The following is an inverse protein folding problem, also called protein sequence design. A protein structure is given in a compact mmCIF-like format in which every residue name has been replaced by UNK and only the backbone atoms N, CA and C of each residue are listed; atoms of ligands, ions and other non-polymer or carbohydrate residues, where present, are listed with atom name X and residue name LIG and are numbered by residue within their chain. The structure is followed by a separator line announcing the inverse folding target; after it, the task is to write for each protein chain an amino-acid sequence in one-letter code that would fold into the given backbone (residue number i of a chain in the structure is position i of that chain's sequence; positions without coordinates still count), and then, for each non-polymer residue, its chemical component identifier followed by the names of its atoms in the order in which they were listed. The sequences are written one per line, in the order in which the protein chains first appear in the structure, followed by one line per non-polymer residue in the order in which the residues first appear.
data_IF_016814420203
#
_entry.id   IF_016814420203
#
_cell.length_a   1.000
_cell.length_b   1.000
_cell.length_c   1.000
_cell.angle_alpha   90.00
_cell.angle_beta   90.00
_cell.angle_gamma   90.00
#
_symmetry.space_group_name_H-M   'P 1'
#
loop_
_entity.id
_entity.type
_entity.pdbx_description
1 polymer ?
#
# COMPACT_ATOMS: atom_id res chain seq x y z
N UNK A 1 6.85 -16.88 14.66
CA UNK A 1 6.18 -15.22 14.71
C UNK A 1 6.97 -14.65 13.58
N UNK A 2 5.52 -13.92 13.19
CA UNK A 2 5.55 -12.92 11.68
C UNK A 2 6.76 -11.69 11.82
N UNK A 3 7.71 -11.93 11.21
CA UNK A 3 8.44 -10.46 11.11
C UNK A 3 8.27 -9.16 11.05
N UNK A 4 7.04 -9.28 10.84
CA UNK A 4 6.36 -7.50 9.99
C UNK A 4 5.68 -6.78 11.42
N UNK A 5 6.06 -5.99 11.56
CA UNK A 5 5.89 -4.72 12.43
C UNK A 5 4.47 -4.05 12.22
N UNK A 6 4.60 -3.53 13.13
CA UNK A 6 3.25 -2.12 12.94
C UNK A 6 4.09 -1.20 11.74
N UNK A 7 3.00 -0.71 10.77
CA UNK A 7 3.42 0.73 10.27
C UNK A 7 3.76 2.16 10.84
N UNK A 8 4.52 2.84 10.51
CA UNK A 8 4.51 4.34 10.21
C UNK A 8 2.84 4.97 9.70
N UNK A 9 2.76 6.11 10.49
CA UNK A 9 1.16 6.09 10.01
C UNK A 9 1.00 6.18 8.69
N UNK A 10 2.18 7.20 7.87
CA UNK A 10 1.74 7.32 6.77
C UNK A 10 1.95 6.00 5.92
N UNK A 11 2.78 4.88 6.37
CA UNK A 11 2.38 3.31 5.42
C UNK A 11 1.33 2.93 5.36
N UNK A 12 0.69 3.24 7.18
CA UNK A 12 -0.73 2.84 6.74
C UNK A 12 -1.69 3.97 6.26
N UNK A 13 -1.57 4.72 5.84
CA UNK A 13 -2.77 5.40 5.63
C UNK A 13 -2.64 4.77 4.19
N UNK A 14 -1.72 4.46 3.38
CA UNK A 14 -1.50 3.80 2.24
C UNK A 14 -2.22 2.62 1.95
N UNK A 15 -1.82 1.90 3.22
CA UNK A 15 -2.38 0.06 3.15
C UNK A 15 -4.15 0.20 3.23
N UNK A 16 -4.38 1.49 3.98
CA UNK A 16 -5.71 1.33 4.33
C UNK A 16 -6.69 2.07 2.98
N UNK A 17 -5.66 2.35 1.88
CA UNK A 17 -6.27 2.63 0.80
C UNK A 17 -6.29 1.75 0.25
N UNK A 18 -5.77 1.03 0.00
CA UNK A 18 -5.65 -0.21 -0.52
C UNK A 18 -6.62 -1.51 0.12
N UNK A 19 -6.62 -1.59 1.26
CA UNK A 19 -7.68 -2.53 1.80
C UNK A 19 -8.94 -1.83 1.41
N UNK A 20 -8.98 -0.68 1.75
CA UNK A 20 -10.53 -0.16 1.10
C UNK A 20 -11.27 -0.52 -0.02
N UNK A 21 -9.85 -0.29 -1.33
CA UNK A 21 -10.24 -1.12 -2.54
C UNK A 21 -11.14 -2.32 -2.18
N UNK A 22 -10.47 -2.87 -1.93
CA UNK A 22 -11.28 -4.67 -1.60
C UNK A 22 -10.32 -5.92 -2.76
N UNK A 23 -8.83 -5.28 -3.18
CA UNK A 23 -8.79 -5.99 -3.95
C UNK A 23 -7.13 -5.60 -4.55
N UNK A 24 -6.79 -6.09 -6.01
CA UNK A 24 -6.00 -5.66 -6.17
C UNK A 24 -6.04 -4.21 -6.80
N UNK A 25 -5.02 -3.17 -6.60
CA UNK A 25 -5.59 -1.75 -7.11
C UNK A 25 -4.37 -1.31 -7.90
N UNK A 26 -4.85 -0.59 -8.92
CA UNK A 26 -3.81 0.44 -9.64
C UNK A 26 -3.10 1.52 -8.72
N UNK A 27 -1.90 2.15 -9.34
CA UNK A 27 -0.75 3.38 -8.62
C UNK A 27 -2.18 4.00 -8.82
N UNK A 28 -2.79 4.80 -9.75
CA UNK A 28 -3.87 5.84 -10.11
C UNK A 28 -5.18 5.87 -9.33
N UNK A 29 -5.06 5.00 -8.64
CA UNK A 29 -6.54 4.36 -7.66
C UNK A 29 -6.01 5.04 -6.30
N UNK A 30 -4.64 4.53 -6.03
CA UNK A 30 -3.77 4.97 -5.09
C UNK A 30 -3.57 6.11 -4.96
N UNK A 31 -3.32 6.58 -5.63
CA UNK A 31 -2.91 8.25 -5.99
C UNK A 31 -3.97 9.04 -5.64
N UNK A 32 -5.59 8.47 -6.18
CA UNK A 32 -6.72 9.10 -6.10
C UNK A 32 -6.52 9.22 -4.79
N UNK A 33 -7.50 8.06 -4.13
CA UNK A 33 -7.76 7.48 -2.68
C UNK A 33 -6.85 9.04 -1.76
N UNK A 34 -5.77 9.27 -2.56
CA UNK A 34 -4.81 9.85 -0.92
C UNK A 34 -4.43 11.48 -1.53
N UNK A 35 -5.34 11.63 -2.16
CA UNK A 35 -5.33 12.90 -2.89
C UNK A 35 -5.36 14.15 -1.88
N UNK A 36 -6.41 13.51 -0.97
CA UNK A 36 -6.16 14.38 0.63
C UNK A 36 -4.82 14.61 1.28
N UNK A 37 -3.96 13.87 1.41
CA UNK A 37 -2.72 13.93 1.92
C UNK A 37 -1.93 14.96 1.55
N UNK A 38 -2.16 15.62 0.22
CA UNK A 38 -0.47 16.11 -0.77
C UNK A 38 -0.03 16.03 -0.99
N UNK A 39 0.08 14.53 -0.87
CA UNK A 39 1.68 13.83 -1.01
C UNK A 39 1.89 14.34 -2.69
N UNK A 40 3.35 13.83 -3.27
CA UNK A 40 3.90 14.14 -4.79
C UNK A 40 3.80 12.76 -4.52
N UNK A 41 3.79 12.50 -6.04
CA UNK A 41 3.83 10.93 -6.86
C UNK A 41 4.81 10.59 -5.84
N UNK A 42 5.73 10.83 -6.00
CA UNK A 42 7.58 10.44 -5.43
C UNK A 42 7.20 9.93 -4.03
N UNK A 43 6.50 10.52 -3.56
CA UNK A 43 6.44 10.12 -2.00
C UNK A 43 5.63 9.32 -1.48
N UNK A 44 4.35 9.23 -2.67
CA UNK A 44 3.43 7.88 -2.76
C UNK A 44 4.24 6.68 -3.27
N UNK A 45 5.27 6.63 -4.11
CA UNK A 45 6.35 5.87 -5.04
C UNK A 45 7.24 5.55 -3.53
N UNK A 46 7.67 6.10 -2.64
CA UNK A 46 8.69 5.85 -1.70
C UNK A 46 7.81 5.28 -0.66
N UNK A 47 6.61 5.74 -0.50
CA UNK A 47 5.69 4.15 0.76
C UNK A 47 5.17 3.00 0.05
N UNK A 48 4.65 3.01 -1.06
CA UNK A 48 4.52 2.03 -2.00
C UNK A 48 5.88 1.11 -1.74
N UNK A 49 7.27 1.38 -2.24
CA UNK A 49 8.23 0.40 -2.14
C UNK A 49 8.45 0.03 -1.22
N UNK A 50 8.29 0.75 -0.02
CA UNK A 50 8.84 0.20 1.57
C UNK A 50 7.75 -0.31 1.93
N UNK A 51 6.56 -0.65 1.53
CA UNK A 51 5.30 -1.41 1.82
C UNK A 51 5.69 -2.77 0.92
N UNK A 52 6.14 -3.08 -0.12
CA UNK A 52 6.49 -4.19 -0.84
C UNK A 52 7.73 -4.98 -0.29
N UNK A 53 8.67 -3.77 -0.23
CA UNK A 53 10.22 -4.87 0.70
C UNK A 53 9.74 -5.25 2.43
N UNK A 54 8.42 -4.75 3.47
CA UNK A 54 8.09 -4.88 4.58
C UNK A 54 7.58 -6.10 3.95
N UNK A 55 7.06 -6.65 2.90
CA UNK A 55 6.12 -7.70 2.15
C UNK A 55 4.52 -7.06 2.88
N UNK A 56 4.13 -6.52 2.82
CA UNK A 56 2.89 -6.07 2.85
C UNK A 56 2.01 -5.80 2.02
N UNK A 57 2.88 -5.58 0.79
CA UNK A 57 1.98 -5.40 -0.80
C UNK A 57 2.99 -5.83 -1.80
N UNK A 58 2.46 -6.81 -2.50
CA UNK A 58 3.14 -7.34 -3.88
C UNK A 58 2.79 -6.57 -5.04
N UNK A 59 3.77 -5.95 -6.05
CA UNK A 59 3.58 -5.36 -7.41
C UNK A 59 3.69 -6.05 -8.53
N UNK A 60 2.59 -5.93 -9.73
CA UNK A 60 2.98 -6.13 -10.47
C UNK A 60 2.34 -5.08 -11.81
N UNK A 61 2.92 -5.21 -13.07
CA UNK A 61 3.94 -4.50 -13.84
C UNK A 61 2.56 -4.98 -15.14
N UNK A 62 1.53 -4.19 -15.37
CA UNK A 62 0.86 -4.47 -16.78
C UNK A 62 0.96 -3.56 -18.02
N UNK A 63 1.67 -3.68 -18.73
CA UNK A 63 1.88 -2.27 -19.65
C UNK A 63 2.61 -1.43 -19.27
N UNK A 64 1.93 -0.33 -19.20
CA UNK A 64 2.43 1.22 -18.16
C UNK A 64 2.26 1.23 -16.81
N UNK A 65 1.42 0.70 -16.21
CA UNK A 65 0.60 0.51 -15.27
C UNK A 65 0.73 -0.15 -14.00
N UNK A 66 1.07 0.06 -12.79
CA UNK A 66 1.33 -0.76 -12.11
C UNK A 66 0.19 -1.25 -11.12
N UNK A 67 0.12 -2.09 -10.53
CA UNK A 67 -1.11 -3.15 -9.70
C UNK A 67 -0.31 -3.41 -8.42
N UNK A 68 -0.88 -2.82 -7.39
CA UNK A 68 -0.31 -3.67 -6.61
C UNK A 68 -1.63 -4.14 -5.59
N UNK A 69 -1.20 -5.57 -4.63
CA UNK A 69 -2.41 -6.24 -3.98
C UNK A 69 -2.26 -6.44 -2.12
N UNK A 70 -2.59 -6.49 -1.54
CA UNK A 70 -2.44 -6.72 -0.66
C UNK A 70 -1.58 -8.21 0.05
N UNK A 71 -0.41 -8.43 0.40
CA UNK A 71 -0.20 -9.29 0.96
C UNK A 71 -0.61 -9.92 2.81
N UNK A 72 -0.64 -8.98 3.69
CA UNK A 72 -1.45 -8.89 4.64
C UNK A 72 -2.87 -8.41 4.82
N UNK A 73 -4.02 -9.08 5.33
CA UNK A 73 -5.18 -8.62 5.26
C UNK A 73 -5.23 -7.36 6.25
N UNK A 74 -6.58 -6.33 6.80
CA UNK A 74 -6.30 -5.32 7.42
C UNK A 74 -6.86 -6.32 8.76
N UNK A 75 -7.67 -7.40 8.47
CA UNK A 75 -7.22 -8.14 9.50
C UNK A 75 -6.29 -8.59 10.72
N UNK A 76 -5.77 -9.22 9.52
CA UNK A 76 -4.30 -9.65 9.91
C UNK A 76 -3.36 -8.98 10.76
N UNK A 77 -3.01 -7.39 10.08
CA UNK A 77 -2.60 -6.64 10.62
C UNK A 77 -2.82 -5.94 12.31
N UNK A 78 -4.25 -6.29 12.52
CA UNK A 78 -4.61 -5.72 13.91
C UNK A 78 -4.10 -6.59 14.74
N UNK A 79 -3.47 -8.05 14.17
CA UNK A 79 -3.06 -8.73 15.24
C UNK A 79 -1.93 -8.93 15.80
N UNK A 80 -0.92 -8.05 15.35
CA UNK A 80 0.25 -7.25 15.20
C UNK A 80 0.53 -6.55 16.52
#
# INVERSE_FOLDING_TARGET
MDGRKRLPDAELSVMQAVWAHGGEVSRGDIEGALASHGWSVNTINTYLTRLCDKGYLSARREGRSNFYSPLVSQEKYREF
#
